data_IF_873204730060
#
_entry.id   IF_873204730060
#
_cell.length_a   1.000
_cell.length_b   1.000
_cell.length_c   1.000
_cell.angle_alpha   90.00
_cell.angle_beta   90.00
_cell.angle_gamma   90.00
#
_symmetry.space_group_name_H-M   'P 1'
#
loop_
_entity.id
_entity.type
_entity.pdbx_description
1 polymer ?
#
# COMPACT_ATOMS: atom_id res chain seq x y z
N UNK A 1 -36.04 -16.14 9.92
CA UNK A 1 -34.87 -16.19 8.51
C UNK A 1 -33.87 -15.15 9.02
N UNK A 2 -32.81 -15.26 9.21
CA UNK A 2 -31.65 -14.36 9.24
C UNK A 2 -30.62 -14.24 7.55
N UNK A 3 -31.25 -12.94 6.91
CA UNK A 3 -30.49 -12.32 5.64
C UNK A 3 -29.47 -12.48 6.65
N UNK A 4 -28.38 -13.74 6.13
CA UNK A 4 -26.85 -13.45 5.90
C UNK A 4 -26.56 -12.56 4.96
N UNK A 5 -26.02 -11.08 5.20
CA UNK A 5 -25.45 -10.42 4.14
C UNK A 5 -24.45 -11.06 4.05
N UNK A 6 -24.14 -10.82 3.26
CA UNK A 6 -23.05 -11.52 1.80
C UNK A 6 -22.57 -10.44 1.43
N UNK A 7 -21.63 -10.21 2.26
CA UNK A 7 -20.42 -8.95 2.20
C UNK A 7 -19.50 -9.34 0.76
N UNK A 8 -20.14 -8.78 0.05
CA UNK A 8 -19.56 -9.21 -1.95
C UNK A 8 -18.03 -8.42 -1.41
N UNK A 9 -17.04 -9.23 -1.33
CA UNK A 9 -15.20 -8.64 -1.17
C UNK A 9 -14.82 -8.98 -2.48
N UNK A 10 -15.10 -7.80 -3.18
CA UNK A 10 -14.25 -7.69 -4.31
C UNK A 10 -12.70 -7.73 -4.08
N UNK A 11 -12.26 -8.36 -4.34
CA UNK A 11 -10.84 -8.75 -4.73
C UNK A 11 -9.99 -8.38 -5.82
N UNK A 12 -9.56 -6.92 -5.83
CA UNK A 12 -8.89 -6.71 -6.87
C UNK A 12 -7.91 -6.90 -6.75
N UNK A 13 -6.81 -7.06 -7.96
CA UNK A 13 -5.45 -7.71 -8.04
C UNK A 13 -5.02 -7.91 -9.16
N UNK A 14 -3.64 -7.87 -9.79
CA UNK A 14 -3.19 -7.79 -11.16
C UNK A 14 -2.49 -9.31 -11.73
N UNK A 15 -3.31 -9.47 -12.72
CA UNK A 15 -1.82 -10.39 -13.56
C UNK A 15 -0.44 -9.99 -14.53
N UNK A 16 -0.04 -10.04 -13.76
CA UNK A 16 1.45 -9.60 -14.26
C UNK A 16 1.92 -9.83 -15.64
N UNK A 17 1.16 -10.84 -16.49
CA UNK A 17 1.99 -11.10 -18.00
C UNK A 17 0.71 -11.00 -19.07
N UNK A 18 -0.28 -10.45 -18.27
CA UNK A 18 -1.39 -9.98 -19.39
C UNK A 18 -1.82 -8.32 -18.80
N UNK A 19 -0.63 -8.12 -17.88
CA UNK A 19 -0.63 -6.35 -17.25
C UNK A 19 -1.84 -5.85 -17.64
N UNK A 20 -2.88 -6.68 -16.51
CA UNK A 20 -4.01 -5.75 -16.20
C UNK A 20 -5.04 -6.78 -15.01
N UNK A 21 -5.94 -5.46 -14.54
CA UNK A 21 -6.61 -5.71 -13.70
C UNK A 21 -7.34 -7.24 -13.46
N UNK A 22 -7.57 -7.94 -12.59
CA UNK A 22 -8.26 -9.08 -12.49
C UNK A 22 -9.14 -8.99 -11.44
N UNK A 23 -11.03 -8.95 -11.13
CA UNK A 23 -11.31 -9.12 -10.21
C UNK A 23 -11.78 -10.41 -9.76
N UNK A 24 -11.45 -10.98 -8.58
CA UNK A 24 -11.79 -12.13 -8.02
C UNK A 24 -12.74 -11.94 -7.74
N UNK A 25 -14.18 -12.72 -7.98
CA UNK A 25 -15.63 -12.81 -7.51
C UNK A 25 -15.66 -14.02 -7.06
N UNK A 26 -15.11 -15.11 -6.91
CA UNK A 26 -15.65 -16.47 -6.76
C UNK A 26 -14.18 -17.35 -6.36
N UNK A 27 -14.44 -17.97 -5.63
CA UNK A 27 -13.23 -18.65 -5.69
C UNK A 27 -12.41 -18.85 -3.46
N UNK A 28 -11.46 -19.77 -3.60
CA UNK A 28 -11.25 -19.39 -2.29
C UNK A 28 -10.49 -18.13 -1.72
N UNK A 29 -11.14 -17.89 -0.57
CA UNK A 29 -10.60 -16.72 0.40
C UNK A 29 -9.78 -16.77 0.09
N UNK A 30 -8.93 -17.60 1.20
CA UNK A 30 -7.42 -17.50 1.24
C UNK A 30 -6.56 -16.90 0.05
N UNK A 31 -6.87 -17.88 -1.47
CA UNK A 31 -6.39 -17.80 -2.24
C UNK A 31 -6.30 -16.13 -2.93
N UNK A 32 -7.37 -15.50 -3.09
CA UNK A 32 -7.47 -14.22 -2.76
C UNK A 32 -7.23 -13.33 -2.14
N UNK A 33 -6.52 -13.59 -0.56
CA UNK A 33 -6.34 -12.67 0.43
C UNK A 33 -4.79 -12.74 -0.25
N UNK A 34 -3.77 -14.33 -0.23
CA UNK A 34 -2.64 -13.79 -0.68
C UNK A 34 -2.01 -13.15 -2.25
N UNK A 35 -3.19 -13.58 -2.86
CA UNK A 35 -2.89 -12.80 -4.48
C UNK A 35 -2.88 -11.58 -3.63
N UNK A 36 -4.20 -10.73 -3.42
CA UNK A 36 -4.19 -9.64 -2.33
C UNK A 36 -3.11 -8.94 -1.79
N UNK A 37 -2.32 -9.45 -1.34
CA UNK A 37 -0.76 -8.89 -0.67
C UNK A 37 0.56 -9.30 -1.00
N UNK A 38 0.28 -9.93 -2.75
CA UNK A 38 1.46 -10.45 -3.13
C UNK A 38 2.30 -8.98 -3.54
N UNK A 39 2.58 -8.43 -2.89
CA UNK A 39 3.16 -7.06 -3.18
C UNK A 39 4.49 -7.55 -3.83
N UNK A 40 4.63 -6.47 -5.61
CA UNK A 40 6.31 -6.98 -6.10
C UNK A 40 7.79 -6.37 -5.26
N UNK A 41 8.61 -7.32 -5.32
CA UNK A 41 9.74 -7.08 -4.51
C UNK A 41 9.76 -7.68 -3.20
N UNK A 42 8.81 -7.56 -2.69
CA UNK A 42 8.47 -8.12 -1.01
C UNK A 42 8.23 -9.71 -1.03
N UNK A 43 7.38 -10.03 -1.94
CA UNK A 43 6.82 -11.43 -1.70
C UNK A 43 6.36 -12.01 -3.43
N UNK A 44 6.85 -13.34 -3.47
CA UNK A 44 6.97 -14.11 -4.82
C UNK A 44 5.17 -13.63 -5.66
N UNK A 45 5.15 -13.12 -6.41
CA UNK A 45 3.49 -13.52 -7.29
C UNK A 45 3.10 -14.97 -6.96
N UNK A 46 1.68 -15.19 -6.64
CA UNK A 46 0.82 -15.84 -6.52
C UNK A 46 0.59 -17.00 -7.81
N UNK A 47 0.76 -17.78 -7.46
CA UNK A 47 0.13 -18.59 -8.78
C UNK A 47 -0.92 -19.29 -8.55
N UNK A 48 -1.80 -18.74 -9.65
CA UNK A 48 -3.80 -19.32 -9.65
C UNK A 48 -3.78 -19.86 -11.05
N UNK A 49 -4.43 -20.84 -11.28
CA UNK A 49 -4.87 -21.69 -12.38
C UNK A 49 -3.74 -20.70 -13.87
N UNK A 50 -2.58 -20.95 -13.83
CA UNK A 50 -1.50 -20.45 -14.86
C UNK A 50 -1.44 -19.02 -14.79
N UNK A 51 -1.82 -18.65 -14.02
CA UNK A 51 -1.22 -16.51 -13.75
C UNK A 51 -0.88 -16.73 -12.91
N UNK A 52 0.40 -15.77 -12.99
CA UNK A 52 0.95 -14.61 -11.88
C UNK A 52 0.02 -13.36 -11.41
N UNK A 53 -0.04 -14.17 -10.32
CA UNK A 53 -0.91 -12.29 -9.59
C UNK A 53 -0.28 -12.09 -8.71
N UNK A 54 -0.44 -9.99 -8.71
CA UNK A 54 0.29 -9.43 -7.34
C UNK A 54 -0.85 -8.93 -6.73
N UNK A 55 -0.39 -8.32 -5.86
CA UNK A 55 -1.20 -7.20 -4.94
C UNK A 55 -2.00 -6.21 -6.46
N UNK A 56 -3.57 -5.94 -6.28
CA UNK A 56 -4.43 -4.69 -6.79
C UNK A 56 -3.85 -3.36 -7.12
N UNK A 57 -3.09 -3.15 -5.65
CA UNK A 57 -2.80 -1.53 -5.18
C UNK A 57 -1.41 -1.48 -6.93
N UNK A 58 -0.71 -2.22 -7.45
CA UNK A 58 -0.19 -1.53 -8.20
C UNK A 58 -0.59 -0.93 -9.60
N UNK A 59 -1.71 -1.34 -9.74
CA UNK A 59 -2.84 -0.49 -11.09
C UNK A 59 -3.66 0.21 -10.38
N UNK A 60 -4.43 -0.36 -9.54
CA UNK A 60 -5.06 0.44 -8.68
C UNK A 60 -5.30 0.56 -7.26
N UNK A 61 -4.29 1.43 -6.91
CA UNK A 61 -4.55 2.05 -5.67
C UNK A 61 -5.08 2.72 -4.88
N UNK A 62 -6.23 3.05 -5.77
CA UNK A 62 -7.92 3.41 -4.88
C UNK A 62 -8.80 2.65 -6.02
N UNK A 63 -9.68 1.57 -5.52
CA UNK A 63 -10.44 0.71 -6.73
C UNK A 63 -11.58 1.44 -6.45
N UNK A 64 -12.08 2.70 -7.30
CA UNK A 64 -13.11 3.78 -7.13
C UNK A 64 -13.74 2.79 -8.23
N UNK A 65 -13.60 2.17 -9.68
CA UNK A 65 -14.62 1.79 -10.42
C UNK A 65 -15.04 0.62 -9.73
N UNK A 66 -14.08 -0.16 -9.17
CA UNK A 66 -14.67 -1.50 -8.18
C UNK A 66 -15.97 -1.16 -7.53
N UNK A 67 -16.22 -0.07 -6.85
CA UNK A 67 -16.95 0.00 -6.10
C UNK A 67 -18.03 0.78 -6.73
N UNK A 68 -18.43 1.30 -7.68
CA UNK A 68 -19.21 1.83 -8.27
C UNK A 68 -20.26 0.69 -9.18
N UNK A 69 -19.69 -0.22 -9.01
CA UNK A 69 -20.66 -1.44 -9.10
C UNK A 69 -21.04 -2.17 -8.19
N UNK A 70 -21.33 -1.60 -7.22
CA UNK A 70 -22.34 -1.81 -5.90
C UNK A 70 -23.56 -0.69 -5.58
N UNK A 71 -24.55 -1.10 -5.26
CA UNK A 71 -25.55 -0.29 -4.59
C UNK A 71 -25.48 1.06 -3.70
N UNK A 72 -24.12 0.89 -3.78
CA UNK A 72 -23.62 2.35 -2.49
C UNK A 72 -24.03 3.09 -3.11
N UNK A 73 -24.66 4.49 -1.90
CA UNK A 73 -25.20 5.97 -2.14
C UNK A 73 -23.97 6.76 -1.89
N UNK A 74 -22.68 6.17 -1.59
CA UNK A 74 -22.00 7.11 -1.36
C UNK A 74 -20.57 6.57 -1.04
N UNK A 75 -19.66 7.25 -1.36
CA UNK A 75 -18.53 6.56 -1.69
C UNK A 75 -17.24 7.45 -0.94
N UNK A 76 -16.75 6.92 0.19
CA UNK A 76 -15.51 7.67 1.06
C UNK A 76 -14.22 6.57 0.60
N UNK A 77 -13.19 7.33 0.39
CA UNK A 77 -12.07 6.86 -0.37
C UNK A 77 -10.73 7.31 1.10
N UNK A 78 -9.73 6.64 1.36
CA UNK A 78 -8.80 6.88 1.79
C UNK A 78 -7.91 6.38 1.13
N UNK A 79 -7.28 7.51 1.02
CA UNK A 79 -6.21 8.01 -0.22
C UNK A 79 -4.71 7.92 0.75
N UNK A 80 -3.82 6.55 1.02
CA UNK A 80 -2.41 6.53 1.54
C UNK A 80 -1.36 7.55 0.93
N UNK A 81 -1.54 8.20 0.05
CA UNK A 81 -0.52 9.20 -0.82
C UNK A 81 -0.30 10.27 -0.37
N UNK A 82 -1.34 11.00 0.50
CA UNK A 82 -1.38 12.41 1.07
C UNK A 82 -0.01 13.29 1.44
N UNK A 83 0.45 14.35 1.50
CA UNK A 83 1.41 15.17 1.74
C UNK A 83 2.04 14.80 2.74
N UNK A 84 3.30 14.90 2.73
CA UNK A 84 3.85 13.86 3.77
C UNK A 84 3.86 15.53 5.46
N UNK A 85 4.23 14.61 6.13
CA UNK A 85 3.97 15.26 7.58
C UNK A 85 5.29 16.29 7.83
N UNK A 86 6.23 15.60 7.33
CA UNK A 86 7.69 16.18 7.00
C UNK A 86 7.82 16.08 5.88
N UNK A 87 8.09 17.44 5.61
CA UNK A 87 9.07 17.94 4.09
C UNK A 87 9.70 17.05 3.69
N UNK A 88 10.18 16.59 2.02
CA UNK A 88 11.05 16.04 1.64
C UNK A 88 12.58 17.23 1.72
N UNK A 89 13.50 16.31 3.13
CA UNK A 89 14.46 17.30 2.78
C UNK A 89 14.79 17.78 4.04
N UNK A 90 13.93 17.82 5.08
CA UNK A 90 13.85 18.61 6.15
C UNK A 90 14.97 17.49 7.64
N UNK A 91 15.60 18.12 7.64
CA UNK A 91 16.70 17.26 8.80
C UNK A 91 16.05 16.52 10.06
N UNK A 92 14.62 17.45 10.36
CA UNK A 92 14.05 16.60 11.04
C UNK A 92 13.42 14.95 11.41
N UNK A 93 13.67 14.56 10.25
CA UNK A 93 13.16 13.88 9.38
C UNK A 93 14.18 12.66 9.65
N UNK A 94 15.38 12.51 10.11
CA UNK A 94 17.02 12.11 10.89
C UNK A 94 16.67 11.48 12.46
N UNK A 95 16.10 12.21 12.59
CA UNK A 95 16.00 12.34 14.55
C UNK A 95 14.97 11.70 15.11
N UNK A 96 13.80 11.42 14.14
CA UNK A 96 12.89 10.06 14.48
C UNK A 96 12.94 9.07 14.17
N UNK A 97 13.80 7.94 13.50
CA UNK A 97 14.02 7.03 13.93
C UNK A 97 14.48 5.91 15.20
N UNK A 98 14.30 6.99 16.21
CA UNK A 98 14.97 6.17 17.40
C UNK A 98 13.43 5.28 17.73
N UNK A 99 12.05 5.49 17.28
CA UNK A 99 10.79 5.49 17.92
C UNK A 99 9.99 4.45 16.98
N UNK A 100 11.16 4.67 15.95
CA UNK A 100 10.35 3.22 14.63
C UNK A 100 11.04 2.21 14.66
N UNK A 101 11.96 1.63 15.58
CA UNK A 101 12.97 0.52 15.53
C UNK A 101 11.40 -0.62 15.84
N UNK A 102 11.95 -1.49 14.57
CA UNK A 102 11.15 -2.89 14.80
C UNK A 102 11.76 -4.00 15.50
N UNK A 103 10.72 -4.49 16.26
CA UNK A 103 10.73 -5.46 16.94
C UNK A 103 11.70 -6.99 16.59
N UNK A 104 12.19 -7.39 17.20
CA UNK A 104 13.76 -8.43 17.55
C UNK A 104 13.62 -9.09 16.22
N UNK A 105 12.87 -10.18 16.00
CA UNK A 105 12.55 -10.86 14.84
C UNK A 105 12.30 -10.29 13.32
N UNK A 106 11.34 -8.55 13.58
CA UNK A 106 10.73 -8.31 12.37
C UNK A 106 11.66 -7.66 11.22
N UNK A 107 12.75 -7.29 12.82
CA UNK A 107 13.79 -6.05 12.77
C UNK A 107 15.04 -6.26 11.55
N UNK A 108 14.98 -8.06 11.82
CA UNK A 108 15.73 -8.89 11.22
C UNK A 108 15.34 -9.66 9.83
N UNK A 109 14.26 -9.76 10.09
CA UNK A 109 13.78 -9.66 8.74
C UNK A 109 13.35 -8.91 7.49
N UNK A 110 13.31 -7.42 8.41
CA UNK A 110 13.05 -6.58 7.32
C UNK A 110 14.69 -5.51 7.00
N UNK A 111 15.97 -5.77 7.89
CA UNK A 111 17.17 -5.80 7.30
C UNK A 111 17.87 -6.52 6.24
N UNK A 112 17.49 -7.94 6.23
CA UNK A 112 17.47 -9.19 5.42
C UNK A 112 17.20 -8.69 3.88
N UNK A 113 15.56 -8.05 3.99
CA UNK A 113 15.02 -7.76 2.79
C UNK A 113 15.39 -6.16 2.14
N UNK A 114 15.36 -5.27 3.29
CA UNK A 114 15.62 -4.25 2.75
C UNK A 114 16.94 -3.33 3.35
N UNK A 115 17.47 -4.13 3.99
CA UNK A 115 19.01 -3.25 4.84
C UNK A 115 19.85 -3.30 3.32
N UNK A 116 20.15 -1.80 3.42
CA UNK A 116 21.25 -1.84 2.38
C UNK A 116 22.38 -2.83 2.52
N UNK A 117 22.94 -2.97 0.84
CA UNK A 117 24.08 -4.12 1.45
C UNK A 117 25.29 -2.92 1.20
N UNK A 118 25.49 -2.76 2.79
CA UNK A 118 26.81 -2.26 2.49
C UNK A 118 28.18 -2.82 2.14
N UNK A 119 28.29 -3.03 1.51
CA UNK A 119 29.83 -2.99 0.82
C UNK A 119 29.96 -2.21 -0.43
N UNK A 120 30.64 -0.88 0.27
CA UNK A 120 31.64 -0.44 -0.34
C UNK A 120 31.89 1.12 0.35
N UNK A 121 33.10 1.12 0.77
CA UNK A 121 34.11 2.69 1.08
C UNK A 121 33.27 3.62 1.29
N UNK A 122 32.94 3.46 2.87
CA UNK A 122 32.67 5.11 3.52
C UNK A 122 32.38 6.17 3.04
N UNK A 123 31.61 6.38 2.45
CA UNK A 123 31.20 7.75 2.26
C UNK A 123 29.87 7.75 2.40
N UNK A 124 29.58 9.12 2.95
CA UNK A 124 28.20 8.92 2.97
C UNK A 124 27.70 9.38 1.53
N UNK A 125 27.66 8.71 0.39
CA UNK A 125 26.70 9.43 -0.60
C UNK A 125 25.27 8.86 -0.56
N UNK A 126 24.54 9.79 -0.30
CA UNK A 126 22.88 9.53 -0.65
C UNK A 126 22.53 8.79 -1.79
N UNK A 127 22.93 7.49 -2.31
CA UNK A 127 22.62 6.87 -3.13
C UNK A 127 21.69 6.05 -2.56
N UNK A 128 20.67 5.92 -2.81
CA UNK A 128 19.58 4.60 -2.13
C UNK A 128 19.95 3.34 -3.25
N UNK A 129 19.89 2.17 -2.66
CA UNK A 129 19.97 0.79 -2.74
C UNK A 129 18.95 0.45 -4.17
N UNK A 130 19.35 -0.10 -4.76
CA UNK A 130 18.57 -0.78 -6.16
C UNK A 130 17.04 -1.05 -5.34
N UNK A 131 16.84 -1.61 -4.49
CA UNK A 131 15.91 -2.27 -4.10
C UNK A 131 15.03 -1.07 -3.63
N UNK A 132 14.99 -0.27 -2.65
CA UNK A 132 15.04 1.38 -1.94
C UNK A 132 14.40 1.85 -3.56
N UNK A 133 15.04 2.37 -4.02
CA UNK A 133 15.18 3.25 -5.87
C UNK A 133 13.28 2.62 -6.25
N UNK A 134 13.79 0.89 -6.66
CA UNK A 134 12.35 0.71 -7.00
C UNK A 134 11.23 0.75 -6.16
N UNK A 135 11.63 0.38 -5.07
CA UNK A 135 10.06 0.63 -4.04
C UNK A 135 9.42 1.76 -4.07
N UNK A 136 10.65 3.31 -3.93
CA UNK A 136 9.86 4.84 -4.41
C UNK A 136 9.36 5.05 -5.29
N UNK A 137 9.73 3.78 -6.50
CA UNK A 137 9.52 4.27 -7.96
C UNK A 137 8.01 3.53 -7.83
N UNK A 138 8.12 2.60 -7.26
CA UNK A 138 6.48 2.10 -7.60
C UNK A 138 5.72 2.81 -6.78
N UNK A 139 5.89 2.87 -5.45
CA UNK A 139 5.07 4.31 -4.99
C UNK A 139 4.75 5.39 -5.60
N UNK A 140 6.08 5.88 -5.84
CA UNK A 140 5.69 7.39 -7.08
C UNK A 140 4.78 7.12 -8.18
N UNK A 141 4.87 5.93 -8.86
CA UNK A 141 3.76 5.53 -10.02
C UNK A 141 2.38 5.33 -9.70
N UNK A 142 2.09 4.50 -8.25
CA UNK A 142 0.95 4.33 -7.77
C UNK A 142 0.69 5.70 -7.20
N UNK A 143 1.03 6.75 -6.46
CA UNK A 143 0.46 7.58 -6.19
C UNK A 143 0.05 8.70 -7.42
N UNK A 144 0.30 8.66 -9.01
CA UNK A 144 0.60 9.36 -9.70
C UNK A 144 -1.15 8.28 -10.16
N UNK A 145 -1.19 7.12 -9.79
CA UNK A 145 -2.02 6.20 -10.95
C UNK A 145 -3.46 6.52 -9.73
N UNK A 146 -3.11 6.84 -8.19
CA UNK A 146 -3.99 7.33 -7.12
C UNK A 146 -4.98 8.80 -7.94
N UNK A 147 -3.82 10.13 -7.98
CA UNK A 147 -4.29 11.29 -8.49
C UNK A 147 -5.30 10.91 -9.11
N UNK A 148 -4.96 10.42 -10.68
CA UNK A 148 -5.54 10.42 -11.98
C UNK A 148 -7.03 9.42 -11.83
N UNK A 149 -6.73 8.68 -10.88
CA UNK A 149 -8.35 7.98 -10.15
C UNK A 149 -9.50 8.77 -9.63
N UNK A 150 -8.68 9.58 -9.03
CA UNK A 150 -9.53 10.63 -7.76
C UNK A 150 -9.62 11.57 -9.10
N UNK A 151 -8.86 12.34 -9.61
CA UNK A 151 -9.48 13.08 -10.94
C UNK A 151 -10.77 12.90 -11.86
N UNK A 152 -10.48 11.68 -12.27
CA UNK A 152 -11.40 11.09 -13.73
C UNK A 152 -12.99 10.50 -12.66
N UNK A 153 -13.13 10.13 -11.20
CA UNK A 153 -13.83 9.28 -10.31
C UNK A 153 -14.08 9.82 -9.31
N UNK A 154 -14.43 11.37 -8.87
CA UNK A 154 -13.98 11.71 -7.62
C UNK A 154 -14.87 11.12 -6.64
N UNK A 155 -14.81 10.71 -5.37
CA UNK A 155 -15.34 9.87 -4.85
C UNK A 155 -16.43 11.34 -3.86
N UNK A 156 -17.20 10.98 -2.57
CA UNK A 156 -18.01 11.91 -1.81
C UNK A 156 -16.96 12.64 -0.85
N UNK A 157 -16.31 12.05 -0.60
CA UNK A 157 -14.92 11.96 0.63
C UNK A 157 -13.72 11.45 0.59
N UNK A 158 -12.86 12.08 0.52
CA UNK A 158 -11.48 11.78 0.84
C UNK A 158 -10.44 12.17 1.86
N UNK A 159 -10.73 10.82 2.32
CA UNK A 159 -9.30 11.15 3.79
C UNK A 159 -8.20 10.95 3.35
N UNK A 160 -7.40 12.05 3.44
CA UNK A 160 -5.57 12.07 2.92
C UNK A 160 -5.18 11.55 3.77
N UNK A 161 -4.34 10.30 4.19
CA UNK A 161 -3.15 9.96 4.81
C UNK A 161 -2.22 10.29 4.55
N UNK A 162 -0.86 10.97 5.66
CA UNK A 162 -0.08 11.36 4.91
C UNK A 162 1.01 10.42 4.93
N UNK A 163 0.85 10.69 3.52
CA UNK A 163 2.27 8.80 3.04
C UNK A 163 3.60 8.61 3.94
N UNK A 164 4.08 9.23 4.71
CA UNK A 164 5.18 9.06 5.87
C UNK A 164 4.63 8.65 7.31
N UNK A 165 3.33 8.41 7.78
CA UNK A 165 2.41 8.09 8.23
C UNK A 165 3.37 6.51 8.89
N UNK A 166 3.68 5.84 8.15
CA UNK A 166 3.97 4.39 8.08
C UNK A 166 4.59 3.73 7.01
N UNK A 167 5.95 2.94 7.00
CA UNK A 167 5.91 2.06 5.99
C UNK A 167 4.75 0.84 6.23
N UNK A 168 4.91 0.25 4.97
CA UNK A 168 4.16 -1.06 4.95
C UNK A 168 4.25 -2.45 6.02
N UNK A 169 5.19 -2.24 6.74
CA UNK A 169 5.57 -3.64 7.37
C UNK A 169 5.65 -2.98 8.93
N UNK A 170 4.99 -1.89 9.24
CA UNK A 170 4.99 -1.24 10.60
C UNK A 170 4.21 -1.58 11.40
N UNK A 171 3.41 -2.94 11.37
CA UNK A 171 2.35 -3.23 12.04
C UNK A 171 2.14 -3.11 13.49
N UNK A 172 3.14 -2.95 14.10
CA UNK A 172 3.27 -2.83 15.44
C UNK A 172 2.97 -1.20 15.78
N UNK A 173 2.95 -0.47 15.38
CA UNK A 173 2.00 1.36 15.56
C UNK A 173 0.78 1.23 14.97
N UNK A 174 0.03 0.10 15.21
CA UNK A 174 -1.32 0.36 14.88
C UNK A 174 -2.11 1.58 15.84
N UNK A 175 -1.59 1.32 17.41
CA UNK A 175 -2.43 2.66 17.85
C UNK A 175 -2.18 3.99 17.21
N UNK A 176 -1.22 4.48 16.91
CA UNK A 176 -0.82 5.27 16.45
C UNK A 176 -0.93 5.77 15.36
N UNK A 177 -1.19 4.79 14.36
CA UNK A 177 -2.04 4.87 12.70
C UNK A 177 -3.36 4.82 12.96
N UNK A 178 -3.85 4.48 13.87
CA UNK A 178 -5.60 4.35 14.27
C UNK A 178 -5.85 6.16 14.85
N UNK A 179 -4.91 7.11 15.43
CA UNK A 179 -5.21 8.12 15.75
C UNK A 179 -4.57 8.81 14.71
N UNK A 180 -3.89 8.80 13.71
CA UNK A 180 -3.40 9.52 12.59
C UNK A 180 -5.05 10.09 11.63
N UNK A 181 -5.45 8.25 11.41
CA UNK A 181 -6.51 7.90 10.41
C UNK A 181 -7.95 8.74 11.32
N UNK A 182 -8.10 9.15 12.62
CA UNK A 182 -9.48 9.50 13.19
C UNK A 182 -8.70 10.91 12.60
N UNK A 183 -7.88 11.58 13.03
CA UNK A 183 -7.70 13.22 13.24
C UNK A 183 -7.39 13.68 11.54
N UNK A 184 -7.17 12.82 10.75
CA UNK A 184 -7.06 12.95 9.14
C UNK A 184 -8.68 13.04 8.81
N UNK A 185 -9.81 11.85 9.07
CA UNK A 185 -11.01 12.10 9.15
C UNK A 185 -11.69 13.17 9.73
N UNK A 186 -11.26 13.60 10.71
CA UNK A 186 -12.12 14.61 11.36
C UNK A 186 -11.68 15.81 10.69
N UNK A 187 -10.62 16.40 9.75
CA UNK A 187 -10.39 17.05 9.38
C UNK A 187 -11.17 16.82 7.19
N UNK A 188 -11.50 16.35 6.99
CA UNK A 188 -11.76 15.84 5.72
C UNK A 188 -13.84 16.22 6.05
#
# INVERSE_FOLDING_TARGET
GASGGYVSAHREIVDLLRQREVWLRRGDLWDAVRASFAIPGVFTPFELHGRELVDGGLLAPLPITATRLSDAHRLIAVDMHGWPQVPPGDPARDEDEDGRSAPGVVGRWIDRHFGDDADGDGRPDHRFGLTETMSRALDTMQAQIARVQLALDPPELVIRIPRDACQFYEFWRAAELIDIGRREAEKA
#
